data_IF_504170931186
#
_entry.id   IF_504170931186
#
_cell.length_a   1.000
_cell.length_b   1.000
_cell.length_c   1.000
_cell.angle_alpha   90.00
_cell.angle_beta   90.00
_cell.angle_gamma   90.00
#
_symmetry.space_group_name_H-M   'P 1'
#
loop_
_entity.id
_entity.type
_entity.pdbx_description
1 polymer ?
#
# COMPACT_ATOMS: atom_id res chain seq x y z
N UNK A 1 -18.30 17.05 18.82
CA UNK A 1 -16.77 17.54 18.47
C UNK A 1 -16.76 16.76 17.02
N UNK A 2 -16.31 17.57 15.95
CA UNK A 2 -16.25 16.60 14.93
C UNK A 2 -14.52 15.70 14.96
N UNK A 3 -14.91 14.81 14.53
CA UNK A 3 -13.39 14.22 14.26
C UNK A 3 -12.70 14.87 13.20
N UNK A 4 -11.20 14.97 13.02
CA UNK A 4 -10.21 15.88 12.71
C UNK A 4 -10.61 14.84 11.21
N UNK A 5 -10.51 15.83 10.46
CA UNK A 5 -10.14 14.95 8.54
C UNK A 5 -9.26 13.85 8.78
N UNK A 6 -8.16 13.65 9.46
CA UNK A 6 -7.06 12.53 9.57
C UNK A 6 -7.42 11.58 10.31
N UNK A 7 -8.56 11.59 11.18
CA UNK A 7 -9.25 10.62 12.22
C UNK A 7 -10.18 9.71 11.13
N UNK A 8 -11.10 10.68 10.30
CA UNK A 8 -12.00 10.19 9.51
C UNK A 8 -11.55 9.52 8.43
N UNK A 9 -10.37 9.69 7.64
CA UNK A 9 -9.72 9.22 6.74
C UNK A 9 -8.96 7.72 7.14
N UNK A 10 -8.26 7.76 8.16
CA UNK A 10 -7.88 6.71 8.78
C UNK A 10 -9.17 5.40 9.13
N UNK A 11 -10.35 6.29 9.63
CA UNK A 11 -11.33 5.38 10.15
C UNK A 11 -11.94 4.43 7.98
N UNK A 12 -12.02 5.52 7.23
CA UNK A 12 -12.48 5.25 6.19
C UNK A 12 -11.53 3.91 5.48
N UNK A 13 -10.21 4.06 5.62
CA UNK A 13 -9.11 3.13 5.21
C UNK A 13 -9.26 2.06 6.39
N UNK A 14 -9.20 1.47 7.48
CA UNK A 14 -10.12 0.61 7.98
C UNK A 14 -11.06 -0.10 7.61
N UNK A 15 -12.35 0.86 7.02
CA UNK A 15 -13.48 0.07 6.42
C UNK A 15 -13.30 0.08 5.41
N UNK A 16 -12.33 0.05 3.79
CA UNK A 16 -11.99 0.14 2.98
C UNK A 16 -11.28 -1.40 2.89
N UNK A 17 -10.12 -1.54 3.77
CA UNK A 17 -9.40 -2.42 3.98
C UNK A 17 -10.49 -3.80 4.69
N UNK A 18 -11.16 -3.50 5.64
CA UNK A 18 -12.29 -5.19 6.12
C UNK A 18 -13.22 -5.15 4.81
N UNK A 19 -13.51 -4.10 3.71
CA UNK A 19 -14.67 -4.52 2.60
C UNK A 19 -13.82 -4.97 1.62
N UNK A 20 -12.30 -4.73 1.23
CA UNK A 20 -11.41 -5.52 0.59
C UNK A 20 -11.40 -6.72 0.66
N UNK A 21 -10.94 -7.75 1.88
CA UNK A 21 -10.88 -8.44 2.54
C UNK A 21 -12.34 -9.21 2.41
N UNK A 22 -13.06 -8.86 2.50
CA UNK A 22 -14.46 -9.55 2.58
C UNK A 22 -14.91 -9.91 0.80
N UNK A 23 -14.28 -8.85 -0.04
CA UNK A 23 -14.63 -8.42 -1.54
C UNK A 23 -15.61 -8.06 -1.99
N UNK A 24 -15.98 -6.85 -1.04
CA UNK A 24 -17.57 -6.32 -1.32
C UNK A 24 -17.01 -4.77 -1.58
N UNK A 25 -17.85 -4.43 -2.34
CA UNK A 25 -18.23 -3.19 -3.16
C UNK A 25 -19.16 -2.17 -2.28
N UNK A 26 -19.90 -2.84 -2.11
CA UNK A 26 -21.19 -2.08 -1.38
C UNK A 26 -21.13 -2.59 0.08
N UNK A 27 -21.76 -1.55 1.25
CA UNK A 27 -21.65 -1.67 2.17
C UNK A 27 -22.46 -0.85 2.91
N UNK A 28 -23.11 -1.38 4.47
CA UNK A 28 -24.30 -0.94 4.71
C UNK A 28 -23.85 0.35 5.74
N UNK A 29 -25.04 1.19 6.43
CA UNK A 29 -24.79 1.54 7.45
C UNK A 29 -24.38 0.94 8.96
N UNK A 30 -24.62 -0.10 9.09
CA UNK A 30 -24.23 -1.48 10.03
C UNK A 30 -22.58 -1.26 10.06
N UNK A 31 -22.12 -1.67 8.86
CA UNK A 31 -20.40 -1.57 8.25
C UNK A 31 -19.75 0.01 8.88
N UNK A 32 -20.64 1.06 8.35
CA UNK A 32 -19.99 2.44 9.16
C UNK A 32 -19.77 2.63 10.62
N UNK A 33 -20.89 2.47 11.03
CA UNK A 33 -20.90 2.28 12.53
C UNK A 33 -20.31 1.37 13.66
N UNK A 34 -19.80 0.23 12.89
CA UNK A 34 -18.94 -0.83 13.56
C UNK A 34 -17.55 -0.15 13.22
N UNK A 35 -17.26 0.94 12.19
CA UNK A 35 -15.74 1.10 11.76
C UNK A 35 -15.68 2.47 12.44
N UNK A 36 -16.56 2.97 13.52
CA UNK A 36 -16.60 4.15 14.37
C UNK A 36 -17.44 5.24 14.01
N UNK A 37 -17.96 5.27 11.99
CA UNK A 37 -18.19 6.54 11.50
C UNK A 37 -19.35 6.61 11.64
N UNK A 38 -19.90 7.95 11.86
CA UNK A 38 -21.19 8.60 12.22
C UNK A 38 -21.51 8.39 10.52
N UNK A 39 -22.68 8.12 10.40
CA UNK A 39 -23.85 8.03 8.88
C UNK A 39 -23.90 9.47 8.68
N UNK A 40 -23.96 10.93 9.39
CA UNK A 40 -23.98 11.91 9.17
C UNK A 40 -22.83 12.70 8.08
N UNK A 41 -21.34 12.17 8.79
CA UNK A 41 -20.11 12.53 8.59
C UNK A 41 -19.61 11.85 7.55
N UNK A 42 -20.24 10.79 7.23
CA UNK A 42 -20.11 9.35 5.74
C UNK A 42 -20.37 10.07 4.99
N UNK A 43 -21.46 11.37 4.86
CA UNK A 43 -22.65 12.24 3.36
C UNK A 43 -21.24 13.36 3.06
N UNK A 44 -20.76 13.46 4.56
CA UNK A 44 -19.67 15.00 4.14
C UNK A 44 -18.58 14.26 3.24
N UNK A 45 -17.97 13.35 2.97
CA UNK A 45 -17.06 12.76 2.61
C UNK A 45 -17.41 11.88 1.28
N UNK A 46 -18.61 13.01 0.48
CA UNK A 46 -18.99 12.97 -0.78
C UNK A 46 -18.01 12.23 -1.92
N UNK A 47 -16.62 13.04 -1.79
CA UNK A 47 -15.86 12.56 -2.74
C UNK A 47 -15.09 10.97 -2.82
N UNK A 48 -15.44 10.60 -1.56
CA UNK A 48 -14.72 9.98 -1.16
C UNK A 48 -15.89 7.98 -1.14
N UNK A 49 -16.82 8.60 -0.68
CA UNK A 49 -17.81 7.87 -0.67
C UNK A 49 -19.07 7.88 -1.61
N UNK A 50 -19.67 6.99 -1.78
CA UNK A 50 -20.96 7.70 -2.46
C UNK A 50 -22.17 6.54 -1.84
N UNK A 51 -22.82 7.43 -1.55
CA UNK A 51 -24.73 7.41 -0.90
C UNK A 51 -25.49 6.84 -2.26
N UNK A 52 -25.84 5.32 -1.77
CA UNK A 52 -26.80 4.82 -3.17
C UNK A 52 -27.70 4.33 -2.40
N UNK A 53 -28.89 4.88 -2.98
CA UNK A 53 -30.59 4.51 -2.53
C UNK A 53 -31.50 3.26 -3.15
N UNK A 54 -31.83 3.03 -2.63
CA UNK A 54 -33.02 1.69 -2.83
C UNK A 54 -34.36 1.97 -2.44
N UNK A 55 -34.89 2.40 -3.39
CA UNK A 55 -36.76 2.50 -2.83
C UNK A 55 -37.16 1.45 -3.26
N UNK A 56 -37.75 0.79 -2.12
CA UNK A 56 -38.74 -0.30 -1.94
C UNK A 56 -40.25 0.79 -1.52
N UNK A 57 -40.94 0.14 -2.14
CA UNK A 57 -42.12 0.23 -2.41
C UNK A 57 -43.06 -0.30 -0.70
N UNK A 58 -43.12 0.83 0.12
CA UNK A 58 -43.43 0.72 1.12
C UNK A 58 -43.24 0.82 2.67
N UNK A 59 -41.79 0.96 2.88
CA UNK A 59 -41.28 0.68 4.48
C UNK A 59 -39.86 1.13 4.91
N UNK A 60 -39.44 1.87 3.51
CA UNK A 60 -38.05 2.63 4.50
C UNK A 60 -37.24 2.61 2.84
N UNK A 61 -36.47 3.75 2.85
CA UNK A 61 -35.12 3.65 1.71
C UNK A 61 -34.25 3.07 2.76
N UNK A 62 -33.63 1.80 2.27
CA UNK A 62 -32.52 1.29 2.83
C UNK A 62 -30.67 1.56 1.64
N UNK A 63 -30.49 2.34 2.35
CA UNK A 63 -28.87 2.97 2.25
C UNK A 63 -28.05 2.42 1.97
N UNK A 64 -27.07 1.96 0.94
CA UNK A 64 -26.09 1.61 0.53
C UNK A 64 -24.95 2.05 0.55
N UNK A 65 -23.68 2.20 0.63
CA UNK A 65 -22.62 2.57 0.48
C UNK A 65 -21.34 2.18 -0.33
N UNK A 66 -20.93 3.01 -1.06
CA UNK A 66 -19.58 2.54 -2.12
C UNK A 66 -18.75 3.27 -1.68
N UNK A 67 -17.47 2.89 -2.33
CA UNK A 67 -16.52 3.66 -2.94
C UNK A 67 -16.39 4.33 -3.82
N UNK A 68 -16.05 5.67 -4.53
CA UNK A 68 -16.54 6.41 -5.43
C UNK A 68 -15.87 5.49 -7.05
N UNK A 69 -14.42 4.89 -6.47
CA UNK A 69 -13.60 4.03 -7.36
C UNK A 69 -13.00 2.64 -6.82
N UNK A 70 -12.93 2.03 -6.97
CA UNK A 70 -12.25 0.76 -6.47
C UNK A 70 -10.88 1.11 -6.13
N UNK A 71 -10.15 1.85 -6.74
CA UNK A 71 -8.44 2.52 -6.68
C UNK A 71 -8.92 3.32 -5.35
N UNK A 72 -9.59 3.73 -5.08
CA UNK A 72 -9.96 4.82 -3.66
C UNK A 72 -9.62 3.94 -2.88
N UNK A 73 -11.07 2.31 -2.72
CA UNK A 73 -10.80 1.69 -1.55
C UNK A 73 -9.56 1.41 -1.67
N UNK A 74 -8.91 0.51 -2.54
CA UNK A 74 -7.80 0.16 -2.17
C UNK A 74 -6.67 0.85 -2.10
N UNK A 75 -6.04 2.19 -2.20
CA UNK A 75 -5.37 3.06 -1.65
C UNK A 75 -5.51 3.51 -0.22
N UNK A 76 -6.73 3.68 0.38
CA UNK A 76 -7.38 4.04 1.44
C UNK A 76 -7.21 2.72 2.50
N UNK A 77 -6.78 1.13 2.05
CA UNK A 77 -7.18 -0.04 2.32
C UNK A 77 -5.22 -0.34 2.78
N UNK A 78 -4.19 0.12 1.54
CA UNK A 78 -2.86 0.37 1.64
C UNK A 78 -2.61 1.29 2.40
N UNK A 79 -3.27 2.36 2.77
CA UNK A 79 -2.61 3.59 3.41
C UNK A 79 -3.03 3.25 5.18
N UNK A 80 -4.20 2.50 5.62
CA UNK A 80 -4.84 1.64 6.95
C UNK A 80 -3.54 1.00 7.03
N UNK A 81 -3.52 -0.48 5.81
CA UNK A 81 -2.32 -1.55 6.46
C UNK A 81 -0.86 -0.67 6.79
N UNK A 82 -0.54 -0.16 6.00
CA UNK A 82 0.95 1.02 5.91
C UNK A 82 1.28 1.58 6.92
N UNK A 83 0.50 2.45 7.89
CA UNK A 83 -0.51 2.95 8.89
C UNK A 83 -0.05 1.84 10.56
N UNK A 84 -0.66 0.98 10.24
CA UNK A 84 -0.61 0.20 11.29
C UNK A 84 0.27 -0.61 11.28
N UNK A 85 1.10 -0.86 10.25
CA UNK A 85 2.76 -1.17 10.39
C UNK A 85 3.61 -0.29 11.07
N UNK A 86 3.81 0.34 10.50
CA UNK A 86 4.51 2.21 11.25
C UNK A 86 4.47 2.43 12.27
N UNK A 87 3.36 3.02 12.94
CA UNK A 87 2.91 3.28 14.27
C UNK A 87 2.29 2.61 14.91
N UNK A 88 1.45 1.18 14.66
CA UNK A 88 1.00 0.43 15.88
C UNK A 88 2.02 -1.05 15.70
N UNK A 89 3.01 -0.97 14.93
CA UNK A 89 3.73 -2.32 15.04
C UNK A 89 3.17 -3.33 15.11
N UNK A 90 1.86 -3.42 14.01
CA UNK A 90 0.81 -4.25 13.56
C UNK A 90 1.16 -5.17 12.08
N UNK A 91 1.13 -5.96 11.96
CA UNK A 91 1.09 -6.44 10.77
C UNK A 91 -0.49 -7.05 10.40
N UNK A 92 -1.81 -6.43 9.92
CA UNK A 92 -2.68 -6.65 10.31
C UNK A 92 -3.19 -7.72 8.54
N UNK A 93 -2.50 -8.20 8.07
CA UNK A 93 -2.63 -8.93 6.84
C UNK A 93 -2.30 -10.40 6.69
N UNK A 94 -1.83 -10.55 8.78
CA UNK A 94 -1.50 -12.05 8.81
C UNK A 94 -2.78 -12.37 9.84
N UNK A 95 -3.51 -13.22 9.65
CA UNK A 95 -4.18 -14.05 10.74
C UNK A 95 -3.20 -14.81 11.92
N UNK A 96 -4.21 -13.76 12.88
CA UNK A 96 -2.86 -14.40 14.39
C UNK A 96 -2.52 -15.39 14.51
N UNK A 97 -1.29 -15.64 14.12
CA UNK A 97 -0.05 -16.15 14.19
C UNK A 97 0.22 -16.37 15.92
N UNK A 98 -0.11 -16.69 16.70
CA UNK A 98 -0.25 -16.98 18.37
C UNK A 98 1.73 -16.64 18.21
N UNK A 99 2.25 -16.04 18.87
CA UNK A 99 3.08 -15.31 19.93
C UNK A 99 3.38 -13.85 19.77
N UNK A 100 3.25 -13.25 21.27
CA UNK A 100 4.36 -12.48 22.14
C UNK A 100 5.76 -12.11 21.39
N UNK A 101 6.00 -12.27 20.22
CA UNK A 101 7.60 -11.86 20.03
C UNK A 101 8.07 -10.85 20.18
N UNK A 102 8.82 -10.34 21.12
CA UNK A 102 8.67 -9.14 21.81
C UNK A 102 9.34 -8.25 20.23
N UNK A 103 9.66 -8.57 19.17
CA UNK A 103 10.29 -8.40 18.06
C UNK A 103 9.22 -7.27 16.93
N UNK A 104 9.98 -6.22 16.66
CA UNK A 104 9.45 -4.93 15.55
C UNK A 104 8.76 -6.26 14.60
N UNK A 105 7.84 -6.03 14.32
CA UNK A 105 7.43 -5.95 12.84
C UNK A 105 8.00 -5.63 12.26
N UNK A 106 9.05 -6.38 11.09
CA UNK A 106 9.57 -5.45 9.94
C UNK A 106 9.01 -5.34 8.86
N UNK A 107 9.04 -3.74 7.95
CA UNK A 107 8.53 -3.56 6.75
C UNK A 107 8.64 -4.29 5.79
N UNK A 108 9.69 -5.36 5.67
CA UNK A 108 9.82 -6.21 4.62
C UNK A 108 9.47 -7.49 4.76
N UNK A 109 8.38 -7.81 6.17
CA UNK A 109 7.59 -8.96 6.18
C UNK A 109 6.11 -8.58 6.40
N UNK A 110 5.56 -7.37 5.95
CA UNK A 110 4.78 -6.92 6.27
C UNK A 110 4.56 -7.00 4.59
N UNK A 111 5.60 -6.47 3.49
CA UNK A 111 5.65 -7.04 1.94
C UNK A 111 5.32 -7.83 1.31
N UNK A 112 6.24 -9.06 2.23
CA UNK A 112 5.98 -10.11 1.69
C UNK A 112 4.61 -11.25 2.05
N UNK A 113 4.36 -11.05 3.11
CA UNK A 113 2.49 -11.25 3.74
C UNK A 113 1.78 -10.55 2.65
N UNK A 114 1.79 -9.11 2.15
CA UNK A 114 1.47 -8.48 0.82
C UNK A 114 1.43 -9.22 -0.23
N UNK A 115 2.02 -9.69 -0.65
CA UNK A 115 2.90 -10.39 -2.13
C UNK A 115 1.98 -12.13 -2.09
N UNK A 116 2.50 -12.05 -0.76
CA UNK A 116 1.68 -13.31 -0.46
C UNK A 116 0.27 -14.01 -0.94
N UNK A 117 -0.32 -12.81 -0.49
CA UNK A 117 -1.48 -12.75 -0.20
C UNK A 117 -2.57 -12.18 -1.57
N UNK A 118 -1.72 -11.66 -2.32
CA UNK A 118 -1.88 -10.66 -3.56
C UNK A 118 -1.79 -12.15 -4.76
N UNK A 119 -0.82 -12.88 -4.76
CA UNK A 119 -0.14 -14.36 -5.30
C UNK A 119 -1.27 -15.81 -5.29
N UNK A 120 -1.84 -15.26 -3.79
CA UNK A 120 -2.96 -16.26 -3.62
C UNK A 120 -4.37 -15.90 -3.80
N UNK A 121 -4.46 -14.75 -4.76
CA UNK A 121 -5.76 -14.31 -5.11
C UNK A 121 -5.97 -14.68 -6.52
N UNK A 122 -7.30 -15.30 -6.51
CA UNK A 122 -7.77 -15.95 -7.54
C UNK A 122 -7.80 -14.91 -8.70
N UNK A 123 -8.73 -13.60 -8.35
CA UNK A 123 -8.75 -12.92 -9.59
C UNK A 123 -8.17 -11.36 -9.71
N UNK A 124 -7.46 -11.21 -8.58
CA UNK A 124 -5.95 -10.50 -8.45
C UNK A 124 -7.19 -8.81 -8.13
N UNK A 125 -7.99 -8.81 -7.56
CA UNK A 125 -8.61 -8.02 -6.40
C UNK A 125 -7.27 -7.51 -5.73
N UNK A 126 -6.21 -7.62 -5.22
CA UNK A 126 -4.78 -6.88 -4.40
C UNK A 126 -4.19 -6.45 -5.30
N UNK A 127 -4.26 -6.54 -6.59
CA UNK A 127 -2.97 -6.67 -7.14
C UNK A 127 -2.85 -4.82 -7.07
N UNK A 128 -3.87 -3.96 -7.31
CA UNK A 128 -3.72 -2.56 -7.35
C UNK A 128 -3.58 -1.98 -5.68
N UNK A 129 -3.96 -2.57 -4.75
CA UNK A 129 -3.52 -2.67 -3.02
C UNK A 129 -2.05 -2.71 -3.43
N UNK A 130 -1.69 -4.03 -3.34
CA UNK A 130 -0.17 -3.85 -3.38
C UNK A 130 0.55 -3.00 -4.05
N UNK A 131 0.51 -2.60 -4.71
CA UNK A 131 1.24 -1.70 -5.89
C UNK A 131 0.93 0.00 -5.01
N UNK A 132 -0.22 -0.22 -4.13
CA UNK A 132 0.06 0.87 -3.36
C UNK A 132 0.77 1.11 -2.19
N UNK A 133 0.76 -0.05 -1.31
CA UNK A 133 1.23 -0.41 -0.58
C UNK A 133 2.63 -0.43 -0.45
N UNK A 134 3.69 -0.62 -1.63
CA UNK A 134 4.83 -0.83 -1.77
C UNK A 134 5.21 0.30 -1.98
N UNK A 135 4.55 1.30 -3.39
CA UNK A 135 4.50 2.68 -3.04
C UNK A 135 4.36 3.57 -2.10
N UNK A 136 4.06 3.38 -0.78
CA UNK A 136 3.25 4.38 0.53
C UNK A 136 4.96 3.96 1.31
N UNK A 137 5.62 2.65 0.81
CA UNK A 137 6.76 2.46 1.67
C UNK A 137 8.00 3.24 1.20
N UNK A 138 7.98 4.12 0.19
CA UNK A 138 9.09 5.13 -0.19
C UNK A 138 9.09 6.06 0.57
N UNK A 139 10.48 6.63 1.24
CA UNK A 139 10.81 7.86 1.73
C UNK A 139 10.16 8.65 1.07
N UNK A 140 9.99 9.26 0.00
CA UNK A 140 9.37 10.52 -1.14
C UNK A 140 7.95 10.37 -0.54
N UNK A 141 7.15 9.31 -0.57
CA UNK A 141 5.62 9.52 -0.07
C UNK A 141 5.59 9.63 1.25
N UNK A 142 6.12 8.88 2.10
CA UNK A 142 6.34 9.07 3.14
C UNK A 142 6.34 10.65 3.82
N UNK A 143 7.42 10.98 3.67
CA UNK A 143 7.51 12.89 4.34
C UNK A 143 6.03 13.48 4.11
N UNK A 144 5.32 13.13 2.63
CA UNK A 144 4.36 14.00 2.10
C UNK A 144 2.77 13.79 3.23
N UNK A 145 3.02 12.28 3.78
CA UNK A 145 1.87 11.73 4.04
C UNK A 145 1.92 11.97 5.52
N UNK A 146 3.19 11.77 6.08
CA UNK A 146 3.73 12.92 7.68
C UNK A 146 3.44 14.18 7.56
N UNK A 147 3.49 14.43 6.19
CA UNK A 147 3.46 16.07 6.60
C UNK A 147 1.31 16.57 6.50
N UNK A 148 0.65 15.93 5.73
CA UNK A 148 -0.67 16.19 5.10
C UNK A 148 -1.33 15.29 7.11
N UNK A 149 -0.94 14.29 7.40
CA UNK A 149 -1.98 13.85 8.72
C UNK A 149 -1.49 14.96 10.01
N UNK A 150 -0.40 15.79 10.01
CA UNK A 150 0.33 16.23 10.89
C UNK A 150 -0.29 17.86 10.85
N UNK A 151 -0.42 18.08 9.79
CA UNK A 151 -1.38 19.59 9.17
C UNK A 151 -2.84 20.00 9.96
N UNK A 152 -3.40 19.03 10.49
CA UNK A 152 -4.70 19.51 11.37
C UNK A 152 -4.84 19.83 12.72
N UNK A 153 -4.51 21.33 12.37
CA UNK A 153 -4.64 21.60 13.94
C UNK A 153 -4.09 23.54 14.06
N UNK A 154 -4.12 24.41 12.63
CA UNK A 154 -3.65 25.31 12.13
C UNK A 154 -5.02 25.93 11.05
N UNK A 155 -6.05 26.77 11.66
CA UNK A 155 -6.42 27.71 10.97
C UNK A 155 -5.56 28.76 10.04
N UNK A 156 -5.86 29.29 8.85
CA UNK A 156 -5.14 30.58 8.46
C UNK A 156 -5.10 31.43 8.70
N UNK A 157 -4.32 32.07 9.22
CA UNK A 157 -4.49 33.75 9.94
C UNK A 157 -3.28 34.42 9.56
N UNK A 158 -2.75 35.49 8.42
CA UNK A 158 -1.77 36.00 8.75
C UNK A 158 -0.24 36.04 8.79
N UNK A 159 0.58 36.23 7.81
CA UNK A 159 2.07 36.90 7.98
C UNK A 159 2.77 35.94 8.60
N UNK A 160 4.22 36.18 7.26
CA UNK A 160 5.34 35.65 7.21
C UNK A 160 6.39 36.47 9.01
N UNK A 161 7.09 35.37 9.33
CA UNK A 161 8.23 35.75 9.66
C UNK A 161 9.10 34.44 9.90
N UNK A 162 10.48 34.38 9.26
CA UNK A 162 11.56 33.61 9.98
C UNK A 162 12.33 33.97 11.42
N UNK A 163 12.28 32.69 11.86
CA UNK A 163 13.28 32.75 12.85
C UNK A 163 13.36 31.10 13.33
N UNK A 164 14.63 30.28 13.40
CA UNK A 164 14.39 29.24 13.68
C UNK A 164 14.64 29.39 15.21
N UNK A 165 13.78 28.61 15.94
CA UNK A 165 13.91 27.84 17.35
C UNK A 165 12.88 27.30 18.10
N UNK A 166 12.51 25.56 17.14
CA UNK A 166 11.47 24.95 18.10
C UNK A 166 11.77 23.52 17.66
N UNK A 167 13.15 23.21 17.99
CA UNK A 167 13.22 21.84 18.27
C UNK A 167 13.81 21.05 19.62
N UNK A 168 14.00 22.31 20.57
CA UNK A 168 14.54 21.25 21.99
C UNK A 168 13.17 20.50 23.04
N UNK A 169 12.36 21.20 22.89
CA UNK A 169 11.33 20.64 23.71
C UNK A 169 10.23 19.22 23.64
N UNK A 170 10.27 19.05 22.32
CA UNK A 170 9.80 18.01 21.11
C UNK A 170 10.56 16.97 21.38
N UNK A 171 12.14 17.01 20.92
CA UNK A 171 13.26 15.93 21.43
C UNK A 171 12.96 15.90 22.71
N UNK A 172 12.92 16.26 24.04
CA UNK A 172 13.24 16.09 25.11
C UNK A 172 11.93 15.32 25.77
N UNK A 173 10.31 15.42 25.02
CA UNK A 173 9.33 14.91 25.68
C UNK A 173 9.81 13.77 25.49
N UNK A 174 10.13 13.18 24.05
CA UNK A 174 10.59 11.65 23.59
C UNK A 174 11.75 11.24 24.36
N UNK A 175 12.30 11.64 25.20
CA UNK A 175 13.33 11.15 26.04
C UNK A 175 12.82 10.67 27.47
N UNK A 176 11.79 11.56 28.07
CA UNK A 176 10.61 11.30 29.06
C UNK A 176 10.29 9.86 29.17
N UNK A 177 9.54 9.42 27.63
CA UNK A 177 8.46 8.69 27.59
C UNK A 177 9.39 7.19 27.67
N UNK A 178 10.78 6.73 27.51
CA UNK A 178 11.43 5.55 27.63
C UNK A 178 11.20 4.64 28.95
N UNK A 179 10.71 3.64 28.44
CA UNK A 179 10.45 2.76 29.45
C UNK A 179 12.18 1.90 29.42
N UNK A 180 12.65 0.84 29.99
CA UNK A 180 14.09 0.39 30.09
C UNK A 180 14.14 -0.51 28.62
N UNK A 181 15.23 0.00 28.02
CA UNK A 181 16.27 -0.39 26.98
C UNK A 181 16.67 -1.61 27.15
N UNK A 182 16.18 -2.79 26.50
CA UNK A 182 16.96 -3.52 26.03
C UNK A 182 17.85 -4.20 25.58
N UNK A 183 19.21 -4.50 25.54
CA UNK A 183 20.64 -4.76 25.13
C UNK A 183 20.67 -4.12 23.73
N UNK A 184 21.91 -3.76 23.48
CA UNK A 184 21.91 -3.44 21.74
C UNK A 184 22.22 -4.06 21.04
N UNK A 185 21.57 -5.68 20.79
CA UNK A 185 21.78 -6.76 19.49
C UNK A 185 20.72 -7.19 18.76
N UNK A 186 19.50 -6.26 19.11
CA UNK A 186 18.38 -6.61 18.10
C UNK A 186 18.58 -5.88 17.14
N UNK A 187 18.71 -6.07 15.79
CA UNK A 187 18.88 -5.38 14.35
C UNK A 187 17.46 -4.37 14.46
N UNK A 188 17.61 -3.23 14.03
CA UNK A 188 16.45 -2.41 13.63
C UNK A 188 17.30 -2.36 12.28
N UNK A 189 16.17 -3.34 11.65
CA UNK A 189 16.39 -3.07 10.14
C UNK A 189 16.45 -1.54 9.68
N UNK A 190 17.15 -1.11 8.43
CA UNK A 190 16.93 0.10 8.08
C UNK A 190 15.95 0.37 6.93
N UNK A 191 14.94 1.17 6.86
CA UNK A 191 13.59 0.79 5.73
C UNK A 191 14.53 1.00 3.88
N UNK A 192 15.39 1.20 3.70
CA UNK A 192 15.94 0.84 2.44
C UNK A 192 17.00 -0.66 2.50
N UNK A 193 17.19 -0.87 3.74
CA UNK A 193 17.20 -2.71 3.81
C UNK A 193 16.10 -3.24 3.77
N UNK A 194 14.78 -2.93 4.46
CA UNK A 194 13.56 -3.47 4.24
C UNK A 194 13.25 -3.53 2.40
N UNK A 195 13.32 -2.75 1.95
CA UNK A 195 13.03 -2.25 0.40
C UNK A 195 13.79 -3.27 -0.42
N UNK A 196 14.89 -3.21 0.10
CA UNK A 196 15.97 -4.39 -0.96
C UNK A 196 15.85 -5.80 -0.31
N UNK A 197 15.21 -6.38 0.39
CA UNK A 197 14.86 -7.61 0.85
C UNK A 197 13.10 -8.22 -0.03
N UNK A 198 12.73 -6.82 0.21
CA UNK A 198 11.80 -7.03 -0.53
C UNK A 198 11.48 -6.85 -2.00
N UNK A 199 12.56 -6.29 -2.96
CA UNK A 199 12.43 -6.18 -3.89
C UNK A 199 12.86 -7.67 -4.64
N UNK A 200 14.31 -8.20 -3.38
CA UNK A 200 14.38 -9.43 -3.74
C UNK A 200 13.76 -10.67 -3.95
N UNK A 201 12.77 -10.65 -3.08
CA UNK A 201 11.84 -11.35 -2.87
C UNK A 201 10.62 -11.30 -3.57
N UNK A 202 10.34 -10.18 -4.64
CA UNK A 202 9.65 -10.16 -5.73
C UNK A 202 9.96 -10.64 -7.21
N UNK A 203 11.71 -10.20 -6.97
CA UNK A 203 12.55 -11.24 -8.06
C UNK A 203 12.14 -12.88 -7.73
N UNK A 204 12.17 -13.33 -6.75
CA UNK A 204 12.49 -14.35 -6.17
C UNK A 204 11.04 -14.93 -7.06
N UNK A 205 10.06 -14.35 -6.76
CA UNK A 205 8.19 -15.05 -6.73
C UNK A 205 7.99 -14.76 -8.40
N UNK A 206 8.59 -13.69 -9.43
CA UNK A 206 8.76 -13.68 -10.34
C UNK A 206 9.18 -15.26 -11.67
N UNK A 207 9.85 -15.67 -10.49
CA UNK A 207 11.18 -16.82 -11.11
C UNK A 207 10.62 -17.94 -11.12
N UNK A 208 9.37 -17.99 -10.17
CA UNK A 208 8.61 -18.68 -9.75
C UNK A 208 7.18 -18.83 -10.42
N UNK A 209 6.81 -18.13 -10.58
CA UNK A 209 5.47 -17.41 -10.74
C UNK A 209 4.91 -17.85 -12.34
N UNK A 210 3.97 -18.71 -12.68
CA UNK A 210 3.79 -19.30 -14.17
C UNK A 210 2.99 -18.49 -14.53
N UNK A 211 1.91 -17.83 -13.81
CA UNK A 211 0.64 -16.63 -14.66
C UNK A 211 1.23 -15.60 -14.75
N UNK A 212 1.35 -15.16 -16.33
CA UNK A 212 1.47 -14.26 -17.17
C UNK A 212 0.95 -12.92 -16.38
N UNK A 213 0.02 -12.95 -16.13
CA UNK A 213 -1.05 -11.64 -14.85
C UNK A 213 -0.31 -11.68 -14.02
N UNK A 214 0.14 -12.41 -13.49
CA UNK A 214 0.71 -12.03 -11.80
C UNK A 214 2.05 -11.82 -12.26
N UNK A 215 2.75 -12.11 -13.26
CA UNK A 215 4.39 -11.72 -13.34
C UNK A 215 3.92 -10.19 -13.90
N UNK A 216 2.98 -9.86 -14.63
CA UNK A 216 3.27 -8.54 -14.85
C UNK A 216 2.67 -7.75 -13.87
N UNK A 217 1.76 -8.15 -12.86
CA UNK A 217 1.79 -7.13 -11.55
C UNK A 217 3.24 -7.30 -10.66
N UNK A 218 3.52 -8.34 -10.56
CA UNK A 218 4.89 -8.37 -10.02
C UNK A 218 6.09 -7.14 -10.35
N UNK A 219 6.23 -7.11 -11.96
CA UNK A 219 7.11 -6.55 -12.76
C UNK A 219 6.77 -4.68 -11.96
N UNK A 220 5.29 -4.43 -12.26
CA UNK A 220 4.73 -3.37 -11.87
C UNK A 220 4.74 -2.76 -10.10
N UNK A 221 5.39 -3.69 -9.39
CA UNK A 221 5.62 -3.56 -8.27
C UNK A 221 7.33 -3.72 -7.92
N UNK A 222 7.63 -4.06 -8.65
CA UNK A 222 9.25 -3.26 -9.05
C UNK A 222 9.35 -2.27 -9.89
N UNK A 223 8.58 -1.59 -10.52
CA UNK A 223 8.41 -0.55 -10.88
C UNK A 223 8.43 0.80 -9.78
N UNK A 224 6.93 0.52 -8.69
CA UNK A 224 6.68 1.01 -8.04
C UNK A 224 7.35 1.14 -6.56
N UNK A 225 8.26 0.60 -6.58
CA UNK A 225 9.42 0.70 -5.98
C UNK A 225 10.78 0.90 -6.29
N UNK A 226 10.76 1.58 -7.58
CA UNK A 226 12.08 2.19 -8.93
C UNK A 226 12.67 0.84 -8.39
N UNK A 227 12.81 -0.18 -9.02
CA UNK A 227 14.06 -1.37 -9.10
C UNK A 227 13.79 -1.91 -10.70
N UNK A 228 14.75 -0.77 -11.66
CA UNK A 228 14.45 -1.33 -13.23
C UNK A 228 15.47 -2.45 -13.30
N UNK A 229 16.28 -3.05 -12.28
CA UNK A 229 17.25 -4.36 -12.60
C UNK A 229 17.21 -5.77 -13.23
N UNK A 230 16.09 -5.89 -12.54
CA UNK A 230 15.65 -7.41 -13.32
C UNK A 230 15.37 -7.16 -15.12
N UNK A 231 14.68 -5.78 -15.69
CA UNK A 231 14.09 -5.41 -16.84
C UNK A 231 15.22 -5.38 -17.55
N UNK A 232 16.58 -4.46 -17.08
CA UNK A 232 18.09 -4.52 -17.13
C UNK A 232 18.50 -5.96 -17.46
N UNK A 233 18.81 -6.86 -17.01
CA UNK A 233 19.25 -8.24 -16.79
C UNK A 233 18.28 -8.89 -17.78
N UNK A 234 17.50 -8.88 -18.07
CA UNK A 234 16.58 -9.29 -19.31
C UNK A 234 17.11 -9.01 -20.33
N UNK A 235 17.16 -7.45 -20.81
CA UNK A 235 17.64 -7.00 -21.65
C UNK A 235 18.61 -7.21 -22.60
N UNK A 236 20.00 -7.91 -21.46
CA UNK A 236 21.43 -7.48 -21.73
C UNK A 236 21.41 -8.97 -22.11
N UNK A 237 20.37 -10.18 -21.08
CA UNK A 237 20.33 -11.17 -22.24
C UNK A 237 19.96 -11.90 -23.29
N UNK A 238 19.35 -10.78 -23.16
CA UNK A 238 18.21 -10.59 -24.92
C UNK A 238 19.47 -9.97 -26.13
N UNK A 239 20.30 -9.09 -25.98
CA UNK A 239 21.15 -8.27 -27.12
C UNK A 239 22.35 -9.42 -26.89
N UNK A 240 22.94 -9.98 -25.97
CA UNK A 240 23.88 -10.70 -25.60
C UNK A 240 23.78 -11.97 -26.34
N UNK A 241 22.36 -12.60 -26.92
CA UNK A 241 22.02 -13.42 -27.16
C UNK A 241 22.13 -14.70 -26.61
N UNK A 242 22.30 -14.75 -25.41
CA UNK A 242 22.50 -15.68 -24.15
C UNK A 242 20.85 -16.20 -23.31
N UNK A 243 19.95 -15.83 -23.86
CA UNK A 243 18.84 -16.73 -23.68
C UNK A 243 19.30 -18.02 -23.97
N UNK A 244 19.57 -18.99 -23.06
CA UNK A 244 20.20 -20.69 -22.95
C UNK A 244 18.80 -21.11 -23.37
N UNK A 245 19.18 -22.42 -24.20
CA UNK A 245 17.52 -23.25 -24.79
C UNK A 245 16.90 -23.54 -24.10
N UNK A 246 16.82 -23.01 -22.83
CA UNK A 246 15.35 -23.44 -22.20
C UNK A 246 14.25 -22.38 -22.19
N UNK A 247 13.62 -23.42 -23.24
CA UNK A 247 11.91 -22.70 -24.23
C UNK A 247 11.14 -22.08 -23.03
N UNK A 248 11.22 -20.93 -22.82
CA UNK A 248 10.50 -19.99 -22.15
C UNK A 248 8.92 -20.74 -22.08
N UNK A 249 8.19 -20.83 -21.17
CA UNK A 249 6.99 -20.99 -21.51
C UNK A 249 5.95 -20.16 -22.17
N UNK A 250 5.05 -20.28 -22.60
CA UNK A 250 4.23 -18.89 -23.92
C UNK A 250 3.69 -17.64 -22.72
N UNK A 251 3.21 -18.34 -21.41
CA UNK A 251 2.63 -17.36 -20.61
C UNK A 251 3.88 -16.18 -20.23
N UNK A 252 4.91 -16.66 -19.87
CA UNK A 252 6.60 -16.05 -19.58
C UNK A 252 6.94 -15.32 -20.98
N UNK A 253 6.26 -15.51 -21.71
CA UNK A 253 6.77 -14.94 -22.94
C UNK A 253 5.36 -13.33 -23.26
N UNK A 254 4.56 -13.66 -22.73
CA UNK A 254 3.51 -12.40 -22.39
C UNK A 254 3.71 -11.54 -21.73
N UNK A 255 4.47 -12.15 -20.58
CA UNK A 255 5.10 -11.07 -19.47
C UNK A 255 6.14 -10.23 -19.82
N UNK A 256 6.93 -10.81 -20.87
CA UNK A 256 8.67 -10.70 -21.21
C UNK A 256 8.04 -9.46 -22.35
N UNK A 257 7.30 -9.56 -22.85
CA UNK A 257 6.78 -9.07 -24.17
C UNK A 257 6.54 -7.38 -23.49
N UNK A 258 5.51 -7.75 -22.47
CA UNK A 258 4.61 -6.77 -22.00
C UNK A 258 5.82 -5.62 -21.63
N UNK A 259 6.41 -6.48 -20.23
CA UNK A 259 7.69 -5.62 -20.36
C UNK A 259 8.18 -4.25 -20.85
N UNK A 260 9.18 -5.65 -21.89
CA UNK A 260 9.78 -5.09 -22.58
C UNK A 260 9.19 -3.58 -24.07
N UNK A 261 7.81 -4.21 -23.82
CA UNK A 261 6.93 -2.71 -24.91
C UNK A 261 6.65 -1.65 -23.95
N UNK A 262 6.63 -1.74 -22.23
CA UNK A 262 6.11 -0.47 -21.53
C UNK A 262 8.02 -0.05 -21.01
N UNK A 263 8.45 -0.74 -21.11
CA UNK A 263 9.86 -0.12 -21.03
C UNK A 263 10.52 1.03 -21.96
N UNK A 264 10.51 2.56 -21.26
CA UNK A 264 10.61 4.04 -22.03
C UNK A 264 12.08 3.75 -22.64
N UNK A 265 13.15 2.74 -22.57
CA UNK A 265 14.18 2.46 -23.21
C UNK A 265 14.00 1.96 -24.84
N UNK A 266 12.88 1.25 -25.35
CA UNK A 266 12.75 0.48 -26.16
C UNK A 266 11.40 1.25 -27.40
N UNK A 267 11.45 2.17 -27.19
CA UNK A 267 10.30 2.90 -28.33
C UNK A 267 11.30 3.83 -29.47
N UNK A 268 12.52 4.21 -29.26
CA UNK A 268 13.63 4.18 -30.32
C UNK A 268 14.15 3.08 -31.04
N UNK A 269 13.92 1.93 -30.55
CA UNK A 269 15.28 0.91 -31.45
C UNK A 269 14.76 -0.16 -32.39
N UNK A 270 13.01 -0.37 -32.43
CA UNK A 270 11.97 -1.00 -33.09
C UNK A 270 12.31 -0.72 -34.50
N UNK A 271 12.84 -0.56 -34.95
CA UNK A 271 13.35 -0.68 -36.70
C UNK A 271 12.37 -1.86 -37.37
N UNK A 272 10.93 -2.17 -37.34
CA UNK A 272 10.72 -3.03 -38.19
C UNK A 272 10.88 -3.31 -39.67
N UNK A 273 11.75 -3.89 -40.72
CA UNK A 273 11.84 -4.21 -41.53
C UNK A 273 10.96 -5.63 -41.29
#
# INVERSE_FOLDING_TARGET
MLASDTEIILKLGQLAFLQMEKGNLIFYEEDLKESGIDVSEASVYSGVCTEIFKEECGLGQEKFYCFVHLSIQEYLAALFVFQSCVNENRNVLRAEESKPHSDRVQLSELHRSAVDQALKSKNGHLDLFLRFLLGLSLDSIQSLVGGLLTQTGSRPGGARCKTNTRSTLFQRLRRMTKSPVPDPQTQTESRSESIKKTVQYIKERIREESSAERTINLFHCLNELNDNSLVQEIQNSLRSGKLSDKKLEPDQCSALAFVLLTSEEILDEFDLK
#
